data_IF_645598917482
#
_entry.id   IF_645598917482
#
_cell.length_a   1.000
_cell.length_b   1.000
_cell.length_c   1.000
_cell.angle_alpha   90.00
_cell.angle_beta   90.00
_cell.angle_gamma   90.00
#
_symmetry.space_group_name_H-M   'P 1'
#
loop_
_entity.id
_entity.type
_entity.pdbx_description
1 polymer ?
#
# COMPACT_ATOMS: atom_id res chain seq x y z
N UNK A 1 7.43 -11.11 -0.16
CA UNK A 1 6.95 -11.06 1.74
C UNK A 1 6.04 -10.31 2.19
N UNK A 2 5.43 -10.48 3.58
CA UNK A 2 4.23 -9.64 3.92
C UNK A 2 3.24 -9.59 3.18
N UNK A 3 2.12 -10.89 3.20
CA UNK A 3 1.23 -11.05 2.51
C UNK A 3 0.17 -10.73 3.55
N UNK A 4 0.49 -11.63 4.22
CA UNK A 4 -0.59 -11.12 5.84
C UNK A 4 -0.31 -10.37 6.85
N UNK A 5 1.08 -9.67 6.71
CA UNK A 5 1.69 -8.71 7.72
C UNK A 5 2.44 -7.38 6.82
N UNK A 6 2.10 -6.28 7.92
CA UNK A 6 3.42 -5.21 7.10
C UNK A 6 4.20 -5.46 8.14
N UNK A 7 5.66 -5.59 7.22
CA UNK A 7 6.87 -5.82 7.70
C UNK A 7 7.55 -4.79 8.46
N UNK A 8 7.24 -3.68 7.90
CA UNK A 8 7.81 -2.32 8.48
C UNK A 8 7.06 -1.91 9.78
N UNK A 9 6.02 -2.15 9.94
CA UNK A 9 5.41 -2.27 11.68
C UNK A 9 6.08 -3.38 12.37
N UNK A 10 5.64 -4.69 11.93
CA UNK A 10 6.38 -5.74 12.13
C UNK A 10 8.02 -5.67 13.03
N UNK A 11 8.63 -4.97 12.25
CA UNK A 11 10.28 -4.96 12.38
C UNK A 11 10.23 -3.92 13.71
N UNK A 12 9.36 -2.90 14.04
CA UNK A 12 9.76 -2.19 14.89
C UNK A 12 9.67 -3.29 16.77
N UNK A 13 9.55 -3.71 16.44
CA UNK A 13 8.99 -5.57 17.19
C UNK A 13 10.65 -6.16 17.16
N UNK A 14 10.69 -6.61 16.08
CA UNK A 14 10.89 -8.13 15.38
C UNK A 14 12.74 -7.83 14.72
N UNK A 15 12.63 -7.09 14.51
CA UNK A 15 13.62 -6.30 13.74
C UNK A 15 14.31 -7.00 12.23
N UNK A 16 13.09 -8.27 11.89
CA UNK A 16 13.31 -9.19 10.82
C UNK A 16 13.34 -8.49 9.63
N UNK A 17 13.18 -7.70 9.32
CA UNK A 17 13.01 -6.87 7.93
C UNK A 17 14.08 -6.43 7.55
N UNK A 18 15.31 -5.91 8.42
CA UNK A 18 16.20 -5.03 8.30
C UNK A 18 16.92 -6.53 8.66
N UNK A 19 17.24 -7.54 9.44
CA UNK A 19 18.11 -8.95 9.19
C UNK A 19 17.41 -9.25 7.71
N UNK A 20 16.35 -9.09 7.20
CA UNK A 20 16.04 -9.95 6.04
C UNK A 20 16.90 -9.26 5.02
N UNK A 21 16.96 -7.69 4.79
CA UNK A 21 17.50 -7.09 3.54
C UNK A 21 18.53 -7.26 3.96
N UNK A 22 19.64 -7.45 5.02
CA UNK A 22 20.94 -7.74 4.65
C UNK A 22 21.53 -8.82 4.00
N UNK A 23 20.73 -9.70 4.59
CA UNK A 23 20.94 -11.66 4.27
C UNK A 23 20.44 -11.27 2.38
N UNK A 24 19.12 -11.34 2.14
CA UNK A 24 19.22 -11.21 0.73
C UNK A 24 19.72 -10.55 -0.13
N UNK A 25 20.34 -9.06 0.32
CA UNK A 25 21.56 -8.83 -0.03
C UNK A 25 22.48 -9.26 -0.85
N UNK A 26 22.84 -10.60 -0.23
CA UNK A 26 24.13 -11.72 -0.47
C UNK A 26 23.72 -12.06 -1.47
N UNK A 27 22.37 -12.07 -1.47
CA UNK A 27 22.26 -13.75 -2.80
C UNK A 27 22.54 -13.26 -4.28
N UNK A 28 23.01 -14.26 -4.80
CA UNK A 28 23.41 -13.91 -6.13
C UNK A 28 22.41 -13.79 -7.38
N UNK A 29 20.85 -14.04 -7.08
CA UNK A 29 19.56 -13.57 -7.88
C UNK A 29 18.73 -13.48 -6.89
N UNK A 30 17.78 -12.45 -8.20
CA UNK A 30 16.17 -12.65 -7.23
C UNK A 30 15.93 -11.38 -7.04
N UNK A 31 14.91 -10.90 -6.74
CA UNK A 31 14.80 -9.49 -5.97
C UNK A 31 13.97 -9.24 -4.88
N UNK A 32 13.88 -9.22 -4.05
CA UNK A 32 12.94 -9.00 -2.70
C UNK A 32 12.05 -7.86 -2.86
N UNK A 33 10.72 -8.52 -2.38
CA UNK A 33 9.80 -7.20 -2.54
C UNK A 33 8.38 -7.39 -0.97
N UNK A 34 8.54 -6.16 -0.73
CA UNK A 34 7.70 -6.73 0.34
C UNK A 34 6.02 -4.75 -0.01
N UNK A 35 5.54 -4.95 0.36
CA UNK A 35 4.32 -4.10 0.72
C UNK A 35 4.05 -2.99 2.02
N UNK A 36 3.67 -2.18 2.15
CA UNK A 36 3.95 -1.62 3.69
C UNK A 36 2.68 -0.21 3.47
N UNK A 37 1.68 0.05 4.39
CA UNK A 37 1.24 1.33 4.73
C UNK A 37 1.63 2.37 6.01
N UNK A 38 3.07 1.81 6.27
CA UNK A 38 3.65 2.34 7.29
C UNK A 38 5.07 3.26 6.53
N UNK A 39 4.92 4.41 7.39
CA UNK A 39 6.03 5.35 6.82
C UNK A 39 7.61 5.51 8.13
N UNK A 40 7.63 4.27 8.47
CA UNK A 40 8.98 3.95 9.90
C UNK A 40 9.87 3.34 9.01
N UNK A 41 10.24 3.81 7.79
CA UNK A 41 11.60 3.44 6.95
C UNK A 41 13.19 3.68 7.36
N UNK A 42 13.40 4.46 8.42
CA UNK A 42 14.42 4.83 9.16
C UNK A 42 15.22 4.03 9.30
N UNK A 43 14.89 2.70 9.95
CA UNK A 43 15.53 1.61 10.40
C UNK A 43 16.42 0.97 8.96
N UNK A 44 15.79 1.17 7.87
CA UNK A 44 16.44 0.29 6.71
C UNK A 44 16.88 1.44 5.47
N UNK A 45 17.26 2.35 6.00
CA UNK A 45 17.21 3.35 5.07
C UNK A 45 19.14 3.20 4.71
N UNK A 46 20.32 3.08 5.19
CA UNK A 46 21.35 3.01 5.79
C UNK A 46 21.84 1.75 5.03
N UNK A 47 20.92 0.47 4.70
CA UNK A 47 21.14 -0.60 4.63
C UNK A 47 22.15 -0.74 3.32
N UNK A 48 23.02 -1.87 3.36
CA UNK A 48 23.43 -2.71 1.99
C UNK A 48 22.74 -3.29 1.35
N UNK A 49 21.35 -3.04 0.47
CA UNK A 49 20.82 -3.61 -0.33
C UNK A 49 20.92 -4.28 -1.75
N UNK A 50 21.94 -3.80 -2.13
CA UNK A 50 22.51 -4.38 -3.54
C UNK A 50 21.71 -3.99 -4.70
N UNK A 51 21.38 -3.03 -4.25
CA UNK A 51 19.66 -3.08 -5.51
C UNK A 51 18.71 -3.60 -5.26
N UNK A 52 18.59 -4.81 -4.82
CA UNK A 52 17.71 -6.62 -4.77
C UNK A 52 16.80 -5.87 -4.00
N UNK A 53 16.41 -5.11 -3.15
CA UNK A 53 15.18 -4.54 -2.16
C UNK A 53 14.30 -3.75 -3.48
N UNK A 54 12.78 -4.28 -3.39
CA UNK A 54 11.68 -3.25 -3.75
C UNK A 54 10.10 -2.83 -2.67
N UNK A 55 10.29 -1.55 -2.37
CA UNK A 55 9.63 -1.48 -1.35
C UNK A 55 8.31 -0.93 -2.28
N UNK A 56 7.17 -1.29 -1.88
CA UNK A 56 5.73 -1.18 -2.58
C UNK A 56 5.22 -0.14 -1.32
N UNK A 57 5.32 0.82 -1.36
CA UNK A 57 4.13 1.97 -0.55
C UNK A 57 2.48 2.15 -1.20
N UNK A 58 2.31 1.30 0.13
CA UNK A 58 0.32 1.56 -0.49
C UNK A 58 0.18 3.19 -0.25
N UNK A 59 -0.78 3.39 -1.60
CA UNK A 59 -1.16 4.53 -1.20
C UNK A 59 -2.93 5.15 -1.21
N UNK A 60 -3.36 5.99 -0.87
CA UNK A 60 -4.41 6.25 -1.06
C UNK A 60 -5.54 7.33 -1.07
N UNK A 61 -6.12 8.35 -0.93
CA UNK A 61 -6.68 9.42 -1.07
C UNK A 61 -7.08 9.68 0.88
N UNK A 62 -6.65 10.64 1.43
CA UNK A 62 -6.66 10.82 3.30
C UNK A 62 -7.33 10.74 3.38
N UNK A 63 -8.95 10.41 2.76
CA UNK A 63 -10.44 10.06 3.60
C UNK A 63 -10.47 8.50 3.40
N UNK A 64 -10.04 8.09 2.92
CA UNK A 64 -9.83 7.26 2.36
C UNK A 64 -8.75 5.84 3.81
N UNK A 65 -7.81 6.87 3.84
CA UNK A 65 -7.11 6.27 4.82
C UNK A 65 -6.94 6.02 6.09
N UNK A 66 -7.87 7.73 6.21
CA UNK A 66 -8.24 7.78 7.82
C UNK A 66 -9.69 7.26 8.27
N UNK A 67 -10.59 7.13 7.01
CA UNK A 67 -11.99 6.47 7.49
C UNK A 67 -11.82 4.79 7.45
N UNK A 68 -10.93 4.23 6.33
CA UNK A 68 -11.06 2.76 6.02
C UNK A 68 -9.65 2.00 6.94
N UNK A 69 -8.62 2.43 6.42
CA UNK A 69 -7.12 1.87 6.87
C UNK A 69 -6.39 2.46 7.91
N UNK A 70 -7.62 1.96 9.17
CA UNK A 70 -7.59 2.58 10.75
C UNK A 70 -6.19 2.27 10.58
N UNK A 71 -5.23 2.95 11.90
CA UNK A 71 -3.81 2.90 12.13
C UNK A 71 -2.45 2.50 11.20
N UNK A 72 -2.89 3.51 10.31
CA UNK A 72 -1.73 2.98 9.40
C UNK A 72 -1.63 4.52 9.43
N UNK A 73 -0.37 4.56 8.73
CA UNK A 73 0.37 5.88 8.48
C UNK A 73 -0.55 7.13 7.53
N UNK A 74 -0.67 8.34 7.84
CA UNK A 74 -1.43 9.12 7.16
C UNK A 74 -0.49 9.57 5.55
N UNK A 75 -0.87 9.87 4.39
CA UNK A 75 -0.25 9.89 3.25
C UNK A 75 0.75 10.77 2.80
N UNK A 76 0.95 12.03 4.19
CA UNK A 76 1.88 12.82 3.87
C UNK A 76 3.13 12.22 4.56
N UNK A 77 3.09 11.38 5.47
CA UNK A 77 3.93 9.87 5.95
C UNK A 77 4.40 9.64 5.13
N UNK A 78 3.78 8.68 4.14
CA UNK A 78 3.89 7.62 3.11
C UNK A 78 4.58 8.44 2.54
N UNK A 79 4.31 9.31 1.54
CA UNK A 79 4.51 10.29 0.75
C UNK A 79 6.25 10.58 1.07
N UNK A 80 6.47 10.99 2.04
CA UNK A 80 8.18 11.33 2.95
C UNK A 80 8.73 10.27 2.90
N UNK A 81 8.13 8.77 3.34
CA UNK A 81 9.00 7.56 3.42
C UNK A 81 8.94 7.26 1.91
N UNK A 82 8.06 7.41 0.74
CA UNK A 82 8.65 6.71 -0.51
C UNK A 82 10.17 8.07 -1.21
N UNK A 83 10.48 9.01 -0.76
CA UNK A 83 10.81 10.42 -1.15
C UNK A 83 12.62 9.52 -0.09
N UNK A 84 12.02 9.44 0.94
CA UNK A 84 13.73 8.69 1.59
C UNK A 84 14.20 7.47 1.64
N UNK A 85 13.12 6.65 0.91
CA UNK A 85 14.01 5.64 0.14
C UNK A 85 14.19 5.62 -1.00
N UNK A 86 13.66 6.37 -1.86
CA UNK A 86 14.44 7.06 -3.03
C UNK A 86 15.65 7.33 -2.44
N UNK A 87 16.02 8.25 -1.97
CA UNK A 87 16.88 8.74 -1.83
C UNK A 87 18.38 7.68 -1.07
N UNK A 88 17.82 6.88 -1.00
CA UNK A 88 18.17 5.50 0.02
C UNK A 88 18.59 4.84 -1.44
N UNK A 89 18.47 5.01 -2.30
CA UNK A 89 18.28 3.82 -3.89
C UNK A 89 17.82 2.77 -3.54
N UNK A 90 16.61 2.84 -2.88
CA UNK A 90 15.99 1.53 -2.83
C UNK A 90 15.06 1.87 -3.97
N UNK A 91 14.78 0.34 -4.88
CA UNK A 91 13.48 0.64 -5.94
C UNK A 91 12.00 0.91 -5.12
N UNK A 92 11.30 1.50 -5.65
CA UNK A 92 10.28 2.09 -4.97
C UNK A 92 8.95 1.77 -6.46
N UNK A 93 7.63 1.07 -5.74
CA UNK A 93 6.60 0.85 -6.50
C UNK A 93 5.79 1.68 -5.16
N UNK A 94 4.55 2.60 -6.10
CA UNK A 94 2.96 3.14 -5.40
C UNK A 94 2.17 2.37 -5.71
N UNK A 95 1.67 1.95 -4.53
CA UNK A 95 0.44 0.91 -4.93
C UNK A 95 -0.57 1.75 -4.63
N UNK A 96 -1.89 1.74 -5.29
CA UNK A 96 -2.64 2.72 -5.03
C UNK A 96 -3.81 1.65 -5.04
N UNK A 97 -3.75 1.37 -3.55
CA UNK A 97 -4.40 -0.25 -3.16
C UNK A 97 -4.86 -0.31 -1.83
N UNK A 98 -6.28 -0.73 -1.57
CA UNK A 98 -7.22 -0.90 -2.55
C UNK A 98 -7.60 0.33 -3.44
N UNK A 99 -8.54 0.34 -4.97
CA UNK A 99 -9.25 1.73 -5.08
C UNK A 99 -10.99 1.26 -4.24
N UNK A 100 -10.84 2.14 -4.10
CA UNK A 100 -12.75 1.97 -3.08
C UNK A 100 -13.33 3.41 -4.12
N UNK A 101 -14.51 2.67 -4.92
CA UNK A 101 -15.31 3.43 -5.35
C UNK A 101 -16.56 3.89 -4.56
N UNK A 102 -16.24 4.87 -4.06
CA UNK A 102 -17.42 5.91 -2.94
C UNK A 102 -18.09 6.85 -3.99
N UNK A 103 -19.03 7.31 -3.77
CA UNK A 103 -19.39 8.72 -4.53
C UNK A 103 -18.89 9.39 -5.05
N UNK A 104 -18.18 9.92 -4.58
CA UNK A 104 -17.10 10.88 -5.32
C UNK A 104 -15.61 10.07 -5.61
N UNK A 105 -15.42 9.29 -5.95
CA UNK A 105 -14.11 8.52 -6.03
C UNK A 105 -13.44 9.09 -6.78
N UNK A 106 -13.48 9.78 -8.10
CA UNK A 106 -13.05 10.05 -9.08
C UNK A 106 -12.14 11.72 -8.66
N UNK A 107 -13.17 12.69 -7.82
CA UNK A 107 -12.68 13.54 -7.18
C UNK A 107 -11.65 13.14 -6.29
N UNK A 108 -11.55 12.09 -5.24
CA UNK A 108 -10.51 11.81 -4.43
C UNK A 108 -9.22 11.23 -4.99
N UNK A 109 -9.37 10.50 -6.17
CA UNK A 109 -8.02 9.99 -6.28
C UNK A 109 -7.91 10.90 -7.56
N UNK A 110 -8.20 11.85 -7.97
CA UNK A 110 -7.68 13.34 -8.58
C UNK A 110 -6.68 14.16 -7.70
N UNK A 111 -7.58 13.95 -6.46
CA UNK A 111 -6.58 14.86 -5.49
C UNK A 111 -5.46 14.13 -5.17
N UNK A 112 -5.22 12.46 -5.03
CA UNK A 112 -4.61 12.06 -5.10
C UNK A 112 -3.22 11.91 -5.78
N UNK A 113 -3.45 11.84 -6.86
CA UNK A 113 -2.76 12.20 -8.22
C UNK A 113 -1.84 13.54 -8.70
N UNK A 114 -2.79 14.41 -8.31
CA UNK A 114 -2.34 16.01 -7.77
C UNK A 114 -1.04 16.11 -6.56
N UNK A 115 -1.58 15.48 -5.50
CA UNK A 115 -1.03 15.70 -4.21
C UNK A 115 0.57 14.49 -4.57
N UNK A 116 0.72 13.23 -5.15
CA UNK A 116 1.75 12.58 -4.90
C UNK A 116 2.55 13.29 -6.24
N UNK A 117 1.97 13.96 -7.31
CA UNK A 117 2.84 15.05 -8.38
C UNK A 117 3.30 16.40 -7.52
N UNK A 118 2.52 16.67 -6.52
CA UNK A 118 3.83 18.09 -6.22
C UNK A 118 4.35 17.44 -5.25
N UNK A 119 4.24 16.59 -4.09
CA UNK A 119 5.25 15.74 -2.94
C UNK A 119 6.04 15.23 -3.64
N UNK A 120 6.05 14.17 -4.50
CA UNK A 120 7.49 13.47 -4.72
C UNK A 120 8.41 13.81 -5.03
N UNK A 121 9.63 13.92 -4.66
CA UNK A 121 10.96 14.36 -5.04
C UNK A 121 11.24 14.19 -6.50
N UNK A 122 11.89 14.85 -7.08
CA UNK A 122 12.17 15.13 -8.63
C UNK A 122 13.02 12.95 -9.12
N UNK A 123 13.59 12.65 -7.61
CA UNK A 123 14.34 11.60 -8.27
C UNK A 123 13.27 10.24 -8.20
N UNK A 124 11.92 10.90 -7.32
CA UNK A 124 10.73 9.54 -6.96
C UNK A 124 10.25 9.72 -8.64
N UNK A 125 9.83 11.10 -9.19
CA UNK A 125 8.99 10.75 -10.30
C UNK A 125 9.40 10.50 -11.08
N UNK A 126 11.01 10.26 -11.47
CA UNK A 126 11.71 9.67 -12.25
C UNK A 126 11.61 8.03 -13.00
N UNK A 127 11.67 6.91 -11.84
CA UNK A 127 11.17 6.04 -11.84
C UNK A 127 10.86 5.41 -10.90
N UNK A 128 9.68 5.78 -10.33
CA UNK A 128 9.05 4.97 -9.49
C UNK A 128 7.80 4.46 -10.81
N UNK A 129 7.58 3.33 -10.09
CA UNK A 129 6.14 2.22 -11.11
C UNK A 129 4.78 2.62 -9.98
N UNK A 130 3.76 2.48 -10.93
CA UNK A 130 2.35 2.41 -10.34
C UNK A 130 1.81 1.54 -10.59
N UNK A 131 1.46 0.88 -9.50
CA UNK A 131 0.22 -0.77 -9.15
C UNK A 131 -1.16 -0.18 -9.14
N UNK A 132 -2.15 -0.50 -9.69
CA UNK A 132 -3.60 -0.11 -9.20
C UNK A 132 -4.04 -1.75 -9.20
N UNK A 133 -4.74 -1.54 -7.81
CA UNK A 133 -5.28 -2.55 -7.28
C UNK A 133 -6.65 -2.66 -6.91
N UNK A 134 -7.79 -2.85 -7.67
CA UNK A 134 -9.25 -2.74 -7.02
C UNK A 134 -9.43 -3.53 -6.17
N UNK A 135 -10.55 -2.74 -5.32
CA UNK A 135 -10.39 -3.67 -3.90
C UNK A 135 -11.41 -4.60 -4.47
N UNK A 136 -10.77 -6.23 -3.49
CA UNK A 136 -11.75 -7.48 -2.99
C UNK A 136 -12.38 -7.37 -1.80
N UNK A 137 -13.43 -7.51 -2.26
CA UNK A 137 -14.43 -7.68 -1.21
C UNK A 137 -15.02 -8.87 -0.32
N UNK A 138 -14.10 -9.49 1.26
CA UNK A 138 -14.81 -10.84 1.69
C UNK A 138 -15.69 -10.46 3.00
N UNK A 139 -16.65 -11.63 2.77
CA UNK A 139 -17.69 -11.57 4.19
C UNK A 139 -16.92 -12.07 5.33
N UNK A 140 -15.84 -13.15 5.40
CA UNK A 140 -15.07 -13.36 6.27
C UNK A 140 -14.19 -12.40 6.60
N UNK A 141 -13.56 -11.62 5.98
CA UNK A 141 -12.66 -10.42 6.46
C UNK A 141 -13.95 -9.41 7.11
N UNK A 142 -14.80 -8.97 6.43
CA UNK A 142 -15.48 -8.28 7.11
C UNK A 142 -16.10 -8.71 8.17
N UNK A 143 -16.53 -9.84 9.10
CA UNK A 143 -17.07 -10.35 9.78
C UNK A 143 -15.65 -9.74 11.01
N UNK A 144 -14.47 -10.28 11.02
CA UNK A 144 -13.29 -10.02 11.50
C UNK A 144 -13.25 -8.38 11.69
N UNK A 145 -13.48 -7.83 10.90
CA UNK A 145 -13.13 -6.39 10.67
C UNK A 145 -13.98 -5.44 11.65
N UNK A 146 -15.91 -5.99 11.46
CA UNK A 146 -16.34 -5.75 12.24
C UNK A 146 -16.08 -5.85 13.68
N UNK A 147 -15.81 -6.92 14.04
CA UNK A 147 -15.40 -7.19 15.39
C UNK A 147 -14.87 -6.63 16.16
N UNK A 148 -13.27 -6.30 15.02
CA UNK A 148 -12.51 -5.55 15.63
C UNK A 148 -12.80 -4.18 15.80
N UNK A 149 -13.52 -3.27 14.89
CA UNK A 149 -13.91 -2.17 14.53
C UNK A 149 -15.30 -1.85 14.33
N UNK A 150 -16.26 -1.96 15.23
CA UNK A 150 -17.60 -1.36 15.55
C UNK A 150 -18.47 -0.87 14.43
N UNK A 151 -17.18 0.64 14.06
CA UNK A 151 -17.71 1.87 13.54
C UNK A 151 -17.64 1.48 12.25
N UNK A 152 -16.57 0.88 11.92
CA UNK A 152 -16.23 0.58 10.36
C UNK A 152 -17.41 0.56 9.04
N UNK A 153 -16.92 1.49 7.91
CA UNK A 153 -18.13 1.23 6.86
C UNK A 153 -17.99 0.05 5.94
N UNK A 154 -19.34 -1.07 6.07
CA UNK A 154 -19.25 -1.67 5.15
C UNK A 154 -19.06 -1.21 3.92
N UNK A 155 -17.96 -1.64 3.02
CA UNK A 155 -18.12 -1.38 2.05
C UNK A 155 -18.13 -2.70 0.64
N UNK A 156 -19.57 -3.19 0.69
CA UNK A 156 -20.08 -4.16 0.07
C UNK A 156 -21.32 -3.52 -0.40
N UNK A 157 -21.15 -3.33 -2.16
CA UNK A 157 -22.37 -2.59 -3.09
C UNK A 157 -22.57 -3.67 -3.99
N UNK A 158 -23.91 -4.15 -3.67
CA UNK A 158 -24.45 -5.33 -4.91
C UNK A 158 -24.70 -4.53 -6.09
N UNK A 159 -24.85 -3.08 -6.24
CA UNK A 159 -25.03 -2.85 -7.70
C UNK A 159 -23.69 -2.74 -8.64
N UNK A 160 -22.53 -2.77 -7.75
CA UNK A 160 -20.87 -2.44 -8.24
C UNK A 160 -20.35 -3.51 -8.74
N UNK A 161 -20.31 -4.47 -7.81
CA UNK A 161 -19.61 -6.13 -7.50
C UNK A 161 -20.77 -7.37 -8.04
N UNK A 162 -19.69 -8.29 -8.65
CA UNK A 162 -20.13 -9.49 -8.48
C UNK A 162 -19.07 -10.34 -8.15
N UNK A 163 -19.75 -11.76 -7.57
CA UNK A 163 -19.14 -12.68 -6.76
C UNK A 163 -17.90 -13.61 -7.71
N UNK A 164 -16.85 -14.02 -6.87
CA UNK A 164 -15.51 -14.50 -7.68
C UNK A 164 -15.90 -15.90 -6.83
N UNK A 165 -16.85 -16.55 -6.14
CA UNK A 165 -16.14 -17.27 -5.45
C UNK A 165 -15.85 -17.15 -4.17
N UNK A 166 -16.16 -18.45 -3.22
CA UNK A 166 -15.79 -18.57 -1.42
C UNK A 166 -15.99 -17.45 -0.73
N UNK A 167 -17.19 -16.62 -1.08
CA UNK A 167 -17.36 -15.10 -0.30
C UNK A 167 -16.66 -14.15 -0.78
N UNK A 168 -15.76 -14.12 -1.61
CA UNK A 168 -15.36 -12.65 -1.98
C UNK A 168 -16.13 -12.40 -3.28
N UNK A 169 -15.93 -11.03 -3.47
CA UNK A 169 -16.71 -10.25 -4.67
C UNK A 169 -15.78 -8.87 -4.93
N UNK A 170 -15.79 -8.83 -6.21
CA UNK A 170 -14.47 -7.87 -7.07
C UNK A 170 -15.75 -6.80 -7.85
N UNK A 171 -15.95 -5.59 -7.72
CA UNK A 171 -15.92 -4.38 -8.63
C UNK A 171 -16.01 -5.35 -10.11
N UNK A 172 -17.11 -4.87 -10.64
CA UNK A 172 -17.98 -5.29 -11.70
C UNK A 172 -17.11 -4.66 -13.15
N UNK A 173 -16.97 -5.44 -14.63
CA UNK A 173 -15.48 -5.21 -15.28
C UNK A 173 -16.21 -3.83 -15.84
N UNK A 174 -17.53 -3.45 -15.70
CA UNK A 174 -17.70 -1.76 -16.26
C UNK A 174 -17.50 -0.85 -15.50
N UNK A 175 -17.55 -0.76 -13.72
CA UNK A 175 -16.68 0.16 -13.20
C UNK A 175 -15.11 0.15 -13.38
N UNK A 176 -14.61 -1.35 -13.65
CA UNK A 176 -13.14 -0.97 -13.70
C UNK A 176 -12.80 -0.32 -15.32
N UNK A 177 -13.41 0.27 -15.99
CA UNK A 177 -13.12 0.59 -16.99
C UNK A 177 -12.91 1.76 -17.23
N UNK A 178 -13.65 2.61 -15.90
CA UNK A 178 -14.13 4.12 -16.13
C UNK A 178 -12.87 4.70 -15.56
#
# INVERSE_FOLDING_TARGET
>A
IGSNSDLILENTITNNLVWTIENFAKSPKGMLTFPTKFGMVDPILNLNHNGKIIARMSVNPSDIIKNIEIGTSPLNIRVEAINKLKQADYKVGILIAPVIFLDNWKDLYEELIKYLYENLSERAKKDVFFEVIFMTYSFVHRAINTEAFPTIQDLYDKEKMTGRGMGKYTYKPEYKRE
#
